data_IF_210351064910
#
_entry.id   IF_210351064910
#
_cell.length_a   1.000
_cell.length_b   1.000
_cell.length_c   1.000
_cell.angle_alpha   90.00
_cell.angle_beta   90.00
_cell.angle_gamma   90.00
#
_symmetry.space_group_name_H-M   'P 1'
#
loop_
_entity.id
_entity.type
_entity.pdbx_description
1 polymer ?
#
# COMPACT_ATOMS: atom_id res chain seq x y z
N UNK A 1 10.28 29.17 10.80
CA UNK A 1 11.78 28.30 10.87
C UNK A 1 10.83 26.92 10.21
N UNK A 2 11.64 25.75 9.88
CA UNK A 2 11.63 24.97 9.58
C UNK A 2 11.27 23.26 10.03
N UNK A 3 10.16 22.60 10.32
CA UNK A 3 10.03 21.77 11.08
C UNK A 3 11.16 20.43 10.69
N UNK A 4 11.77 19.97 11.48
CA UNK A 4 12.90 18.80 11.42
C UNK A 4 12.14 17.58 10.74
N UNK A 5 13.02 16.81 9.71
CA UNK A 5 12.13 15.89 9.04
C UNK A 5 13.40 14.75 8.94
N UNK A 6 12.96 13.37 9.14
CA UNK A 6 13.90 12.54 9.01
C UNK A 6 13.62 11.68 8.28
N UNK A 7 14.29 11.11 7.05
CA UNK A 7 13.91 10.09 6.30
C UNK A 7 14.55 8.93 6.45
N UNK A 8 13.63 7.78 6.53
CA UNK A 8 14.55 6.24 6.54
C UNK A 8 13.65 5.77 5.16
N UNK A 9 14.85 4.69 4.76
CA UNK A 9 14.40 3.93 3.58
C UNK A 9 14.15 2.51 4.23
N UNK A 10 13.38 2.13 3.89
CA UNK A 10 13.36 0.26 4.34
C UNK A 10 12.36 -0.61 3.43
N UNK A 11 12.66 -1.90 3.77
CA UNK A 11 11.90 -2.98 2.55
C UNK A 11 10.50 -3.68 3.07
N UNK A 12 9.34 -3.14 2.74
CA UNK A 12 8.38 -3.91 2.76
C UNK A 12 7.95 -5.97 1.90
N UNK A 13 8.13 -6.60 2.60
CA UNK A 13 7.63 -7.63 2.14
C UNK A 13 6.43 -8.41 2.56
N UNK A 14 5.63 -8.50 1.69
CA UNK A 14 3.98 -8.75 1.72
C UNK A 14 3.24 -10.22 1.26
N UNK A 15 3.37 -11.01 1.89
CA UNK A 15 2.24 -12.25 0.72
C UNK A 15 0.81 -11.98 0.72
N UNK A 16 0.59 -11.59 -0.51
CA UNK A 16 -0.74 -11.66 -0.77
C UNK A 16 -1.76 -12.49 -0.32
N UNK A 17 -2.70 -12.46 0.33
CA UNK A 17 -3.86 -13.82 0.90
C UNK A 17 -5.14 -13.29 0.54
N UNK A 18 -5.70 -14.10 0.40
CA UNK A 18 -7.25 -14.57 -0.10
C UNK A 18 -7.87 -12.68 0.07
N UNK A 19 -7.63 -12.48 1.65
CA UNK A 19 -8.15 -11.78 2.88
C UNK A 19 -7.64 -10.38 2.29
N UNK A 20 -6.36 -10.20 1.99
CA UNK A 20 -5.46 -9.07 1.13
C UNK A 20 -6.29 -8.45 -0.33
N UNK A 21 -6.62 -9.45 -1.01
CA UNK A 21 -7.07 -9.40 -2.49
C UNK A 21 -8.43 -9.04 -2.17
N UNK A 22 -9.05 -9.25 -1.17
CA UNK A 22 -10.74 -8.71 -0.62
C UNK A 22 -10.79 -7.75 0.36
N UNK A 23 -9.89 -7.26 0.66
CA UNK A 23 -9.51 -5.83 1.62
C UNK A 23 -8.93 -5.01 0.79
N UNK A 24 -7.83 -4.93 0.65
CA UNK A 24 -6.84 -4.28 0.13
C UNK A 24 -6.97 -4.09 -1.50
N UNK A 25 -7.20 -5.07 -2.28
CA UNK A 25 -6.96 -4.62 -3.80
C UNK A 25 -8.23 -5.23 -4.41
N UNK A 26 -9.30 -4.21 -3.86
CA UNK A 26 -10.99 -5.20 -3.89
C UNK A 26 -11.25 -5.13 -5.40
N UNK A 27 -10.80 -5.33 -6.31
CA UNK A 27 -10.97 -5.95 -8.18
C UNK A 27 -12.57 -6.28 -8.34
N UNK A 28 -13.28 -4.88 -8.16
CA UNK A 28 -14.59 -4.87 -7.82
C UNK A 28 -15.28 -4.89 -9.32
N UNK A 29 -16.56 -5.85 -9.05
CA UNK A 29 -17.07 -5.86 -10.85
C UNK A 29 -18.12 -4.42 -11.07
N UNK A 30 -17.92 -3.39 -10.26
CA UNK A 30 -18.70 -2.19 -10.15
C UNK A 30 -17.74 -1.36 -11.77
N UNK A 31 -16.95 -1.16 -12.13
CA UNK A 31 -16.14 -0.78 -13.30
C UNK A 31 -16.03 -1.81 -14.28
N UNK A 32 -16.36 -3.22 -14.33
CA UNK A 32 -15.73 -4.16 -15.09
C UNK A 32 -16.96 -5.37 -15.01
N UNK A 33 -17.73 -5.85 -15.73
CA UNK A 33 -18.83 -6.82 -15.77
C UNK A 33 -17.83 -7.83 -14.87
N UNK A 34 -18.46 -8.67 -13.66
CA UNK A 34 -18.25 -9.78 -13.30
C UNK A 34 -17.66 -10.73 -13.48
N UNK A 35 -17.18 -11.24 -15.15
CA UNK A 35 -16.99 -11.71 -15.74
C UNK A 35 -16.29 -11.98 -16.78
N UNK A 36 -15.37 -10.73 -16.56
CA UNK A 36 -14.06 -10.96 -17.20
C UNK A 36 -12.96 -11.77 -16.76
N UNK A 37 -12.74 -13.18 -17.27
CA UNK A 37 -11.89 -13.96 -17.21
C UNK A 37 -10.70 -13.37 -16.64
N UNK A 38 -10.04 -12.02 -17.63
CA UNK A 38 -9.30 -11.09 -17.07
C UNK A 38 -8.87 -10.87 -15.29
N UNK A 39 -10.33 -10.64 -14.71
CA UNK A 39 -10.09 -9.91 -13.53
C UNK A 39 -9.44 -11.36 -12.77
N UNK A 40 -10.43 -12.26 -12.68
CA UNK A 40 -10.13 -13.34 -11.93
C UNK A 40 -9.08 -14.30 -12.48
N UNK A 41 -8.64 -13.96 -13.86
CA UNK A 41 -6.97 -14.65 -13.47
C UNK A 41 -5.61 -13.91 -13.16
N UNK A 42 -5.96 -12.52 -13.36
CA UNK A 42 -5.31 -11.23 -11.83
C UNK A 42 -5.09 -11.45 -10.34
N UNK A 43 -6.50 -11.87 -10.10
CA UNK A 43 -6.39 -12.58 -8.51
C UNK A 43 -5.59 -13.78 -8.24
N UNK A 44 -5.88 -14.80 -9.04
CA UNK A 44 -5.57 -15.75 -8.80
C UNK A 44 -4.18 -15.63 -9.18
N UNK A 45 -3.06 -14.96 -10.38
CA UNK A 45 -1.93 -14.59 -10.26
C UNK A 45 -1.30 -13.33 -8.75
N UNK A 46 -2.11 -12.88 -8.73
CA UNK A 46 -1.27 -12.42 -7.06
C UNK A 46 -1.87 -13.33 -5.75
N UNK A 47 -2.74 -13.97 -5.43
CA UNK A 47 -3.12 -14.96 -4.30
C UNK A 47 -1.78 -15.79 -4.20
N UNK A 48 -1.19 -15.89 -3.21
CA UNK A 48 0.22 -16.52 -2.47
C UNK A 48 2.08 -15.77 -3.29
N UNK A 49 1.42 -14.59 -3.96
CA UNK A 49 2.82 -13.78 -4.46
C UNK A 49 3.46 -12.82 -3.63
N UNK A 50 4.40 -12.84 -3.12
CA UNK A 50 5.41 -12.23 -2.05
C UNK A 50 5.53 -10.53 -2.90
N UNK A 51 4.82 -9.16 -2.61
CA UNK A 51 5.01 -8.76 -2.77
C UNK A 51 6.41 -7.72 -1.97
N UNK A 52 7.23 -7.67 -3.03
CA UNK A 52 8.75 -6.72 -2.49
C UNK A 52 8.74 -5.13 -2.49
N UNK A 53 8.17 -4.48 -2.07
CA UNK A 53 7.86 -3.08 -1.82
C UNK A 53 9.15 -2.50 -1.52
N UNK A 54 9.98 -0.96 -1.51
CA UNK A 54 10.55 -0.44 -1.16
C UNK A 54 10.01 0.73 -0.72
N UNK A 55 9.83 1.47 0.49
CA UNK A 55 9.71 2.11 1.10
C UNK A 55 10.72 3.39 1.47
N UNK A 56 10.03 4.46 1.50
CA UNK A 56 10.35 5.76 2.53
C UNK A 56 9.39 5.59 3.46
N UNK A 57 9.87 6.10 4.56
CA UNK A 57 9.31 6.19 5.91
C UNK A 57 9.98 7.83 6.44
N UNK A 58 8.92 9.13 6.65
CA UNK A 58 9.37 10.56 6.73
C UNK A 58 8.79 10.66 8.52
N UNK A 59 9.90 10.74 9.23
CA UNK A 59 9.34 10.94 10.82
C UNK A 59 9.61 12.64 10.60
N UNK A 60 8.54 13.13 11.24
CA UNK A 60 8.42 14.37 11.85
C UNK A 60 8.27 14.83 12.82
N UNK A 61 9.31 15.38 13.24
CA UNK A 61 9.67 16.03 14.81
C UNK A 61 9.20 17.02 14.83
N UNK A 62 8.57 17.17 16.02
CA UNK A 62 8.00 18.81 17.09
C UNK A 62 9.87 19.48 17.13
N UNK A 63 9.76 20.44 16.83
CA UNK A 63 10.85 21.43 16.73
C UNK A 63 11.09 21.55 18.57
N UNK A 64 10.76 21.78 19.15
CA UNK A 64 10.85 21.81 20.78
C UNK A 64 11.64 21.14 21.57
N UNK A 65 10.54 19.65 21.16
CA UNK A 65 11.08 18.55 22.16
C UNK A 65 11.98 17.51 21.07
N UNK A 66 11.82 17.67 20.15
CA UNK A 66 12.72 16.92 18.94
C UNK A 66 12.01 15.38 19.21
N UNK A 67 10.87 15.63 19.24
CA UNK A 67 10.04 14.40 19.51
C UNK A 67 9.09 13.75 18.19
N UNK A 68 8.96 12.75 17.66
CA UNK A 68 8.15 12.77 16.58
C UNK A 68 6.66 12.37 16.63
N UNK A 69 6.00 13.63 16.10
CA UNK A 69 4.79 14.09 15.75
C UNK A 69 3.88 12.93 14.70
N UNK A 70 4.96 12.80 13.43
CA UNK A 70 3.91 12.01 12.53
C UNK A 70 4.96 11.24 11.73
N UNK A 71 4.41 10.20 11.26
CA UNK A 71 5.20 8.96 10.68
C UNK A 71 4.69 8.71 9.27
N UNK A 72 4.70 9.05 7.93
CA UNK A 72 4.56 8.67 6.72
C UNK A 72 5.47 7.65 6.47
N UNK A 73 4.52 6.58 5.77
CA UNK A 73 4.99 5.26 5.35
C UNK A 73 4.64 5.53 3.54
N UNK A 74 5.56 5.62 2.60
CA UNK A 74 5.37 5.94 1.29
C UNK A 74 5.58 4.65 0.68
N UNK A 75 4.95 3.62 0.08
CA UNK A 75 5.00 2.44 -0.16
C UNK A 75 5.65 2.25 -1.99
N UNK A 76 6.27 1.72 -2.54
CA UNK A 76 6.18 1.79 -4.00
C UNK A 76 5.39 0.56 -4.26
N UNK A 77 4.24 0.88 -5.04
CA UNK A 77 3.53 -0.46 -5.16
C UNK A 77 3.68 -0.43 -6.58
N UNK A 78 3.81 0.10 -7.45
CA UNK A 78 3.72 0.18 -8.51
C UNK A 78 4.62 -0.88 -8.98
N UNK A 79 6.05 -0.34 -8.51
CA UNK A 79 6.94 -1.64 -9.07
C UNK A 79 6.78 -2.98 -8.39
N UNK A 80 6.05 -2.80 -7.25
CA UNK A 80 5.93 -4.55 -6.37
C UNK A 80 5.03 -5.13 -7.64
N UNK A 81 4.24 -4.60 -8.01
CA UNK A 81 2.83 -4.72 -8.53
C UNK A 81 3.18 -5.54 -9.76
N UNK A 82 4.48 -4.40 -10.67
CA UNK A 82 4.86 -4.59 -12.24
C UNK A 82 5.23 -5.88 -12.28
N UNK A 83 6.17 -6.44 -11.06
CA UNK A 83 7.03 -7.41 -10.78
C UNK A 83 5.99 -8.89 -10.97
N UNK A 84 4.99 -9.26 -10.85
CA UNK A 84 3.95 -9.58 -10.52
C UNK A 84 3.50 -9.81 -11.59
N UNK A 85 2.90 -8.69 -11.76
CA UNK A 85 1.56 -8.84 -13.21
C UNK A 85 2.25 -9.04 -14.45
N UNK A 86 3.73 -8.58 -14.84
CA UNK A 86 4.55 -8.06 -15.68
C UNK A 86 3.64 -7.16 -16.87
N UNK A 87 3.29 -6.10 -16.59
CA UNK A 87 2.21 -5.08 -17.81
C UNK A 87 1.24 -4.17 -16.46
N UNK A 88 1.97 -2.66 -17.16
CA UNK A 88 1.26 -1.30 -16.17
C UNK A 88 -0.33 -1.57 -16.69
N UNK A 89 -1.39 -2.03 -17.31
CA UNK A 89 -2.35 -1.89 -17.71
C UNK A 89 -2.82 -2.77 -16.31
N UNK A 90 -2.87 -3.83 -16.22
CA UNK A 90 -2.64 -4.53 -15.03
C UNK A 90 -2.90 -3.84 -13.46
N UNK A 91 -1.37 -3.21 -13.53
CA UNK A 91 -0.94 -2.55 -12.58
C UNK A 91 -2.07 -1.37 -12.24
N UNK A 92 -2.28 -0.93 -13.02
CA UNK A 92 -3.31 0.25 -12.63
C UNK A 92 -4.59 -0.15 -12.28
N UNK A 93 -5.31 -1.50 -13.14
CA UNK A 93 -6.46 -2.15 -12.82
C UNK A 93 -6.25 -2.10 -11.42
N UNK A 94 -5.50 -2.86 -10.84
CA UNK A 94 -5.40 -3.26 -9.46
C UNK A 94 -5.65 -2.15 -8.68
N UNK A 95 -4.68 -1.01 -8.58
CA UNK A 95 -4.36 -0.01 -8.08
C UNK A 95 -5.61 0.95 -8.06
N UNK A 96 -6.13 1.09 -9.06
CA UNK A 96 -7.80 1.80 -9.49
C UNK A 96 -8.90 1.20 -8.64
N UNK A 97 -8.40 0.08 -8.41
CA UNK A 97 -9.63 -0.54 -7.56
C UNK A 97 -9.41 -0.32 -5.52
N UNK A 98 -7.54 -0.29 -5.53
CA UNK A 98 -7.45 -1.06 -4.27
C UNK A 98 -7.71 0.65 -3.19
N UNK A 99 -8.10 -0.29 -1.51
CA UNK A 99 -8.32 0.32 -0.96
C UNK A 99 -7.15 1.25 0.49
N UNK A 100 -6.00 1.00 -0.73
CA UNK A 100 -4.89 1.74 -0.28
C UNK A 100 -4.62 3.28 -0.89
N UNK A 101 -4.97 4.03 0.56
CA UNK A 101 -5.19 5.39 0.73
C UNK A 101 -3.81 5.92 1.17
N UNK A 102 -3.33 7.04 0.20
CA UNK A 102 -2.03 7.95 0.93
C UNK A 102 -1.53 8.23 2.54
N UNK A 103 -2.81 8.21 3.30
CA UNK A 103 -3.35 8.68 4.66
C UNK A 103 -3.90 8.22 5.69
N UNK A 104 -3.65 6.31 5.49
CA UNK A 104 -3.73 5.77 7.04
C UNK A 104 -3.13 6.20 8.12
N UNK A 105 -2.39 7.21 8.80
CA UNK A 105 -2.21 7.27 10.47
C UNK A 105 -2.92 6.05 10.98
N UNK A 106 -1.83 5.34 11.14
CA UNK A 106 -2.10 4.43 12.44
C UNK A 106 -2.35 5.29 13.89
N UNK A 107 -3.29 5.66 14.11
CA UNK A 107 -3.11 6.81 15.51
C UNK A 107 -2.80 5.20 16.65
N UNK A 108 -2.38 5.32 17.28
CA UNK A 108 -2.37 4.17 18.40
C UNK A 108 -3.28 4.44 19.05
N UNK A 109 -3.86 3.63 19.15
CA UNK A 109 -5.19 3.38 20.55
C UNK A 109 -4.36 3.56 21.73
N UNK A 110 -3.67 3.99 22.24
CA UNK A 110 -3.35 4.74 23.50
C UNK A 110 -3.64 5.68 23.91
N UNK A 111 -4.94 6.43 24.08
CA UNK A 111 -5.58 7.54 25.17
C UNK A 111 -6.70 7.25 25.23
N UNK A 112 -7.19 6.19 25.90
CA UNK A 112 -8.28 6.30 26.05
C UNK A 112 -8.46 4.96 27.52
N UNK A 113 -7.62 5.70 28.33
CA UNK A 113 -7.58 4.96 30.26
C UNK A 113 -7.25 5.78 30.87
#
# INVERSE_FOLDING_TARGET
>A
MVPGVMTATAQFNATVSRFTLWCVFPLHPKNYPATSDHSFALKKRLIGEQLHCSCLINFLLDEETSRIVRVEINIDWVSALYNVLGNMQDVLRVLGTASVTNERIIVDASSEL
#
